data_IF_884073996646
#
_entry.id   IF_884073996646
#
_cell.length_a   1.000
_cell.length_b   1.000
_cell.length_c   1.000
_cell.angle_alpha   90.00
_cell.angle_beta   90.00
_cell.angle_gamma   90.00
#
_symmetry.space_group_name_H-M   'P 1'
#
loop_
_entity.id
_entity.type
_entity.pdbx_description
1 polymer ?
#
# COMPACT_ATOMS: atom_id res chain seq x y z
N UNK A 1 -18.41 23.46 41.59
CA UNK A 1 -17.25 22.37 41.37
C UNK A 1 -17.04 22.51 39.90
N UNK A 2 -15.96 23.11 39.68
CA UNK A 2 -15.83 23.96 37.66
C UNK A 2 -15.30 22.71 37.07
N UNK A 3 -16.50 22.76 35.55
CA UNK A 3 -15.67 21.53 34.91
C UNK A 3 -14.19 22.17 34.36
N UNK A 4 -13.98 20.66 33.86
CA UNK A 4 -12.23 20.81 33.88
C UNK A 4 -12.39 21.44 32.47
N UNK A 5 -11.89 22.32 31.97
CA UNK A 5 -12.22 22.98 30.33
C UNK A 5 -11.11 22.97 29.65
N UNK A 6 -10.05 22.13 29.98
CA UNK A 6 -8.78 21.57 29.74
C UNK A 6 -8.72 20.12 28.39
N UNK A 7 -10.20 19.40 29.01
CA UNK A 7 -10.30 18.50 28.51
C UNK A 7 -11.41 18.09 27.07
N UNK A 8 -12.09 19.46 27.08
CA UNK A 8 -13.14 19.45 25.93
C UNK A 8 -12.24 20.26 24.35
N UNK A 9 -11.07 20.38 24.39
CA UNK A 9 -10.52 21.64 23.36
C UNK A 9 -10.03 21.39 22.65
N UNK A 10 -9.45 19.90 22.76
CA UNK A 10 -8.03 19.40 22.29
C UNK A 10 -8.63 17.70 21.89
N UNK A 11 -9.57 17.60 20.79
CA UNK A 11 -10.23 16.61 19.51
C UNK A 11 -10.39 17.97 18.66
N UNK A 12 -8.70 18.16 18.36
CA UNK A 12 -8.27 18.96 16.97
C UNK A 12 -7.65 17.18 16.24
N UNK A 13 -8.60 16.60 15.61
CA UNK A 13 -8.79 15.41 15.06
C UNK A 13 -8.47 16.16 13.32
N UNK A 14 -6.95 16.19 13.01
CA UNK A 14 -6.63 16.37 12.27
C UNK A 14 -7.09 15.52 11.12
N UNK A 15 -8.02 15.89 9.94
CA UNK A 15 -8.40 14.73 9.04
C UNK A 15 -7.46 14.34 8.39
N UNK A 16 -6.42 15.00 8.30
CA UNK A 16 -5.27 14.37 7.51
C UNK A 16 -4.72 13.34 7.84
N UNK A 17 -4.87 13.48 9.57
CA UNK A 17 -3.83 12.11 10.11
C UNK A 17 -4.54 11.29 10.23
N UNK A 18 -6.21 11.42 10.34
CA UNK A 18 -7.48 10.23 10.23
C UNK A 18 -7.15 9.45 9.22
N UNK A 19 -7.48 10.14 8.15
CA UNK A 19 -7.42 9.43 6.63
C UNK A 19 -5.59 8.82 6.18
N UNK A 20 -4.43 9.09 6.76
CA UNK A 20 -3.50 8.02 7.14
C UNK A 20 -3.46 7.14 8.07
N UNK A 21 -3.75 6.87 8.80
CA UNK A 21 -4.36 6.37 10.03
C UNK A 21 -5.12 5.09 9.44
N UNK A 22 -5.64 4.59 8.51
CA UNK A 22 -7.31 4.35 7.80
C UNK A 22 -6.50 2.95 6.85
N UNK A 23 -5.31 3.69 6.33
CA UNK A 23 -4.74 2.69 4.81
C UNK A 23 -3.47 1.69 5.61
N UNK A 24 -4.69 0.91 4.48
CA UNK A 24 -3.39 -0.87 4.71
C UNK A 24 -2.39 -1.11 4.00
N UNK A 25 -1.80 -1.46 4.26
CA UNK A 25 -0.65 -1.56 3.03
C UNK A 25 -1.28 -3.05 1.87
N UNK A 26 -2.34 -3.31 1.46
CA UNK A 26 -3.21 -4.24 0.77
C UNK A 26 -3.76 -3.05 -0.15
N UNK A 27 -3.97 -1.50 0.26
CA UNK A 27 -4.49 -0.36 -0.34
C UNK A 27 -3.71 -0.07 -1.52
N UNK A 28 -2.42 -0.08 -1.25
CA UNK A 28 -0.85 0.36 -1.95
C UNK A 28 -0.69 -0.06 -3.11
N UNK A 29 -0.53 0.73 -4.78
CA UNK A 29 -0.39 0.53 -5.27
C UNK A 29 0.93 -0.77 -5.35
N UNK A 30 2.07 -0.45 -4.27
CA UNK A 30 3.53 -0.98 -3.99
C UNK A 30 3.31 -2.72 -3.73
N UNK A 31 2.06 -2.66 -2.73
CA UNK A 31 1.68 -4.07 -2.20
C UNK A 31 1.47 -4.70 -3.38
N UNK A 32 1.62 -6.02 -3.52
CA UNK A 32 1.88 -6.79 -4.68
C UNK A 32 1.83 -8.46 -3.80
N UNK A 33 1.48 -9.35 -5.32
CA UNK A 33 1.64 -10.85 -4.97
C UNK A 33 2.70 -11.17 -5.72
N UNK A 34 3.98 -11.32 -5.15
CA UNK A 34 5.00 -11.66 -5.53
C UNK A 34 4.59 -13.43 -5.90
N UNK A 35 4.88 -13.91 -7.26
CA UNK A 35 5.07 -15.24 -7.92
C UNK A 35 6.28 -15.82 -7.61
N UNK A 36 6.33 -17.13 -7.36
CA UNK A 36 7.27 -17.90 -7.38
C UNK A 36 7.23 -19.00 -7.89
N UNK A 37 7.70 -20.13 -8.03
CA UNK A 37 7.36 -21.14 -8.92
C UNK A 37 6.96 -22.27 -8.04
N UNK A 38 6.47 -22.40 -6.87
CA UNK A 38 5.62 -23.13 -6.06
C UNK A 38 4.87 -22.32 -5.03
N UNK A 39 5.00 -21.26 -4.62
CA UNK A 39 5.02 -19.82 -3.77
C UNK A 39 4.12 -18.57 -4.30
N UNK A 40 2.93 -18.10 -3.85
CA UNK A 40 3.14 -16.81 -3.80
C UNK A 40 2.83 -16.11 -2.52
N UNK A 41 4.05 -14.95 -2.63
CA UNK A 41 3.94 -14.07 -1.18
C UNK A 41 3.44 -12.81 -1.47
N UNK A 42 2.78 -12.26 -0.16
CA UNK A 42 2.69 -10.29 -0.78
C UNK A 42 4.09 -10.30 0.00
N UNK A 43 4.05 -8.77 -0.69
CA UNK A 43 5.64 -8.05 -0.44
C UNK A 43 5.52 -6.57 -0.82
N UNK A 44 6.25 -5.75 -0.37
CA UNK A 44 6.18 -4.38 -1.42
C UNK A 44 7.57 -4.01 -1.71
N UNK A 45 7.17 -3.51 -3.11
CA UNK A 45 8.26 -2.84 -3.83
C UNK A 45 8.35 -1.39 -4.13
N UNK A 46 8.11 -0.60 -3.20
CA UNK A 46 8.17 0.74 -3.05
C UNK A 46 9.37 1.21 -2.60
N UNK A 47 9.98 0.05 -2.11
CA UNK A 47 11.83 0.56 -1.98
C UNK A 47 12.77 0.12 -2.75
N UNK A 48 12.38 -0.77 -3.78
CA UNK A 48 12.99 -1.13 -4.83
C UNK A 48 13.34 -0.35 -6.28
N UNK A 49 14.37 -0.81 -6.89
CA UNK A 49 14.59 0.42 -7.92
C UNK A 49 14.12 0.31 -8.98
N UNK A 50 13.38 0.96 -9.51
CA UNK A 50 12.77 1.13 -10.76
C UNK A 50 11.68 0.38 -10.31
N UNK A 51 10.96 0.58 -8.69
CA UNK A 51 9.57 0.37 -8.85
C UNK A 51 8.68 1.93 -8.21
N UNK A 52 9.93 2.67 -7.80
CA UNK A 52 9.31 3.73 -7.75
C UNK A 52 9.38 4.75 -8.38
N UNK A 53 9.24 4.43 -9.65
CA UNK A 53 9.71 5.73 -10.81
C UNK A 53 8.11 5.90 -11.05
N UNK A 54 8.58 7.82 -11.30
CA UNK A 54 6.79 8.05 -11.48
C UNK A 54 6.26 7.58 -12.96
N UNK A 55 4.99 7.42 -13.47
CA UNK A 55 4.64 6.74 -14.54
C UNK A 55 4.99 4.97 -14.81
N UNK A 56 5.51 4.49 -13.83
CA UNK A 56 5.29 3.07 -13.76
C UNK A 56 4.44 2.54 -13.27
N UNK A 57 3.63 1.34 -14.40
CA UNK A 57 2.23 0.55 -13.23
C UNK A 57 3.25 -0.43 -12.85
N UNK A 58 2.66 -0.92 -11.93
CA UNK A 58 2.55 -2.16 -10.94
C UNK A 58 1.28 -2.92 -11.39
N UNK A 59 1.58 -4.20 -11.41
CA UNK A 59 1.15 -5.00 -11.60
C UNK A 59 0.06 -5.29 -9.88
N UNK A 60 -0.87 -5.96 -10.08
CA UNK A 60 -0.88 -7.07 -9.09
C UNK A 60 -0.55 -7.82 -8.38
N UNK A 61 0.26 -8.47 -9.50
CA UNK A 61 0.81 -9.71 -9.39
C UNK A 61 2.02 -9.48 -10.22
N UNK A 62 3.37 -9.84 -9.31
CA UNK A 62 4.63 -9.47 -9.99
C UNK A 62 5.58 -11.29 -10.09
N UNK A 63 5.59 -11.29 -11.26
CA UNK A 63 6.95 -12.72 -11.03
C UNK A 63 8.50 -12.49 -10.36
N UNK A 64 8.40 -13.15 -9.59
CA UNK A 64 10.04 -13.52 -8.26
C UNK A 64 11.38 -13.29 -9.61
N UNK A 65 11.17 -13.66 -10.77
CA UNK A 65 11.94 -13.56 -11.56
C UNK A 65 12.29 -12.22 -12.39
N UNK A 66 11.28 -11.37 -12.16
CA UNK A 66 11.21 -10.20 -12.55
C UNK A 66 11.90 -9.64 -11.64
N UNK A 67 11.61 -9.20 -9.63
CA UNK A 67 11.60 -8.68 -8.89
C UNK A 67 13.73 -9.01 -8.94
N UNK A 68 13.78 -9.86 -8.93
CA UNK A 68 15.25 -10.25 -8.85
C UNK A 68 15.94 -10.01 -10.12
N UNK A 69 15.72 -10.36 -11.68
CA UNK A 69 16.03 -8.83 -12.52
C UNK A 69 16.37 -7.83 -12.00
N UNK A 70 15.28 -6.92 -11.51
CA UNK A 70 15.50 -5.98 -11.29
C UNK A 70 16.50 -5.31 -10.24
N UNK A 71 16.47 -6.30 -8.60
CA UNK A 71 16.42 -5.54 -7.29
C UNK A 71 17.34 -6.47 -7.17
N UNK A 72 18.03 -7.66 -7.59
CA UNK A 72 18.46 -8.82 -6.92
C UNK A 72 17.91 -9.93 -6.15
N UNK A 73 18.41 -11.26 -5.54
CA UNK A 73 17.77 -11.90 -4.76
C UNK A 73 17.03 -11.28 -3.23
N UNK A 74 18.86 -10.38 -2.77
CA UNK A 74 18.06 -9.49 -1.69
C UNK A 74 17.04 -8.66 -1.67
N UNK A 75 16.58 -8.02 -2.79
CA UNK A 75 15.34 -7.20 -3.00
C UNK A 75 14.15 -7.99 -3.18
N UNK A 76 14.41 -8.90 -3.59
CA UNK A 76 13.53 -10.00 -3.55
C UNK A 76 12.86 -10.08 -1.79
N UNK A 77 14.27 -10.66 -0.92
CA UNK A 77 13.90 -10.71 0.46
C UNK A 77 13.25 -9.59 1.23
N UNK A 78 13.98 -8.27 1.14
CA UNK A 78 13.61 -7.36 1.65
C UNK A 78 11.50 -6.76 1.54
N UNK A 79 11.66 -7.43 0.21
CA UNK A 79 9.93 -7.38 -0.30
C UNK A 79 8.87 -8.21 0.17
N UNK A 80 9.40 -9.48 0.20
CA UNK A 80 8.89 -10.34 0.90
C UNK A 80 8.42 -10.21 2.55
N UNK A 81 9.71 -9.85 3.16
CA UNK A 81 9.72 -9.30 4.26
C UNK A 81 8.93 -8.26 5.15
N UNK A 82 8.20 -7.33 4.00
CA UNK A 82 7.19 -5.91 4.00
C UNK A 82 5.75 -6.67 3.56
N UNK A 83 5.20 -8.45 3.52
CA UNK A 83 4.45 -9.00 3.02
C UNK A 83 2.96 -8.87 4.17
N UNK A 84 2.65 -7.78 5.16
CA UNK A 84 1.50 -7.96 5.71
C UNK A 84 0.82 -7.26 4.94
N UNK A 85 -0.60 -7.56 4.47
CA UNK A 85 -1.78 -6.54 3.93
C UNK A 85 -2.82 -6.03 4.89
N UNK A 86 -2.51 -6.27 6.29
CA UNK A 86 -3.37 -5.55 7.18
C UNK A 86 -2.30 -4.74 8.46
N UNK A 87 -0.97 -5.12 8.06
CA UNK A 87 -0.41 -3.70 8.42
C UNK A 87 -0.80 -2.60 7.97
N UNK A 88 -0.92 -1.54 8.90
CA UNK A 88 -0.81 0.28 8.16
C UNK A 88 0.11 0.67 7.45
N UNK A 89 -0.42 1.42 6.70
CA UNK A 89 0.39 1.94 5.70
C UNK A 89 1.07 2.23 5.77
N UNK A 90 2.26 2.69 5.06
CA UNK A 90 3.99 3.21 5.32
C UNK A 90 4.04 4.33 5.01
N UNK A 91 5.30 5.16 5.36
CA UNK A 91 4.83 6.40 4.64
C UNK A 91 4.99 6.26 3.05
N UNK A 92 5.48 5.55 2.17
CA UNK A 92 5.34 5.54 0.84
C UNK A 92 4.35 5.22 0.11
N UNK A 93 2.86 5.15 1.42
CA UNK A 93 1.81 4.71 0.38
C UNK A 93 1.55 5.74 -0.67
N UNK A 94 0.92 4.95 -1.87
CA UNK A 94 0.29 5.70 -2.64
C UNK A 94 -0.93 4.56 -3.01
N UNK A 95 -2.26 5.23 -3.05
CA UNK A 95 -3.12 4.66 -3.93
C UNK A 95 -3.19 3.79 -4.62
N UNK A 96 -3.64 2.45 -4.88
CA UNK A 96 -4.13 2.25 -5.90
C UNK A 96 -4.99 3.26 -6.88
N UNK A 97 -4.67 3.27 -7.93
CA UNK A 97 -5.30 3.63 -8.82
C UNK A 97 -7.06 2.48 -9.10
N UNK A 98 -7.67 2.07 -8.82
CA UNK A 98 -8.51 1.67 -9.38
C UNK A 98 -9.59 2.32 -10.63
N UNK A 99 -9.44 1.54 -11.43
CA UNK A 99 -9.99 2.09 -12.70
C UNK A 99 -11.15 2.40 -12.00
N UNK A 100 -12.00 3.74 -11.89
CA UNK A 100 -13.42 3.96 -11.84
C UNK A 100 -13.86 3.18 -13.06
N UNK A 101 -14.57 1.93 -12.42
CA UNK A 101 -15.69 1.29 -13.52
C UNK A 101 -16.79 2.02 -13.22
N UNK A 102 -16.64 3.22 -14.52
CA UNK A 102 -18.15 4.04 -14.17
C UNK A 102 -19.33 3.03 -14.03
N UNK A 103 -19.66 3.02 -12.94
CA UNK A 103 -21.00 2.44 -12.33
C UNK A 103 -21.71 2.81 -13.75
N UNK A 104 -22.13 2.48 -14.78
CA UNK A 104 -23.52 2.11 -15.76
C UNK A 104 -24.66 2.01 -15.16
N UNK A 105 -25.60 3.10 -14.47
CA UNK A 105 -26.91 2.83 -14.40
C UNK A 105 -27.43 1.60 -15.27
N UNK A 106 -27.50 0.91 -14.87
CA UNK A 106 -28.56 -0.06 -15.33
C UNK A 106 -29.98 0.31 -15.56
N UNK A 107 -30.55 1.27 -16.44
CA UNK A 107 -32.10 1.35 -16.55
C UNK A 107 -32.71 0.17 -17.18
N UNK A 108 -33.80 -0.36 -16.46
CA UNK A 108 -34.36 -1.47 -16.96
C UNK A 108 -36.12 -0.81 -16.48
#
# INVERSE_FOLDING_TARGET
MRGNSLWESHRIVLPELCERAAKRCADCRFFVRIQGREEARWGCVAGLPGYGAPGKLIPESLPAAEVIRVAGKDGLLRAVSRGDPNAQACGLFLPRCRKLVPSVPEYR
#
